data_IF_258159257908
#
_entry.id   IF_258159257908
#
_cell.length_a   1.000
_cell.length_b   1.000
_cell.length_c   1.000
_cell.angle_alpha   90.00
_cell.angle_beta   90.00
_cell.angle_gamma   90.00
#
_symmetry.space_group_name_H-M   'P 1'
#
loop_
_entity.id
_entity.type
_entity.pdbx_description
1 polymer ?
#
# COMPACT_ATOMS: atom_id res chain seq x y z
N UNK A 1 12.05 -16.19 -13.93
CA UNK A 1 12.29 -16.44 -12.47
C UNK A 1 11.61 -15.09 -11.85
N UNK A 2 10.37 -15.61 -11.27
CA UNK A 2 9.88 -14.30 -10.49
C UNK A 2 9.65 -13.82 -9.59
N UNK A 3 9.03 -12.48 -8.64
CA UNK A 3 9.85 -12.17 -7.82
C UNK A 3 9.65 -12.96 -6.32
N UNK A 4 9.13 -14.21 -6.12
CA UNK A 4 9.19 -14.95 -5.31
C UNK A 4 10.44 -15.73 -5.03
N UNK A 5 11.10 -16.71 -6.34
CA UNK A 5 11.82 -17.47 -6.35
C UNK A 5 13.24 -16.13 -6.01
N UNK A 6 13.44 -14.72 -6.70
CA UNK A 6 14.21 -14.10 -6.50
C UNK A 6 14.65 -13.55 -4.93
N UNK A 7 13.38 -13.63 -4.15
CA UNK A 7 13.58 -13.38 -2.94
C UNK A 7 13.99 -14.35 -2.18
N UNK A 8 13.76 -15.51 -2.09
CA UNK A 8 13.97 -17.32 -1.99
C UNK A 8 15.56 -16.93 -2.04
N UNK A 9 16.14 -16.49 -3.07
CA UNK A 9 17.68 -16.87 -3.65
C UNK A 9 18.30 -15.63 -2.67
N UNK A 10 17.94 -14.82 -2.30
CA UNK A 10 18.69 -13.70 -1.65
C UNK A 10 18.56 -13.72 -0.83
N UNK A 11 17.55 -13.58 0.11
CA UNK A 11 17.26 -13.74 1.43
C UNK A 11 17.17 -14.47 2.67
N UNK A 12 17.14 -14.74 3.57
CA UNK A 12 16.64 -15.43 4.64
C UNK A 12 15.16 -16.05 4.41
N UNK A 13 14.72 -17.52 4.37
CA UNK A 13 13.24 -18.15 4.02
C UNK A 13 12.45 -17.38 5.53
N UNK A 14 12.96 -17.48 6.61
CA UNK A 14 11.97 -17.20 7.63
C UNK A 14 11.69 -15.54 7.43
N UNK A 15 12.43 -14.70 6.93
CA UNK A 15 11.93 -13.30 6.80
C UNK A 15 11.49 -13.08 5.37
N UNK A 16 11.49 -13.87 4.67
CA UNK A 16 10.30 -14.25 3.39
C UNK A 16 8.97 -14.29 3.62
N UNK A 17 8.94 -15.34 4.43
CA UNK A 17 8.09 -16.17 5.04
C UNK A 17 6.95 -14.80 5.99
N UNK A 18 7.97 -14.13 7.01
CA UNK A 18 7.29 -13.49 7.81
C UNK A 18 6.75 -11.98 7.29
N UNK A 19 7.52 -11.36 6.37
CA UNK A 19 7.06 -10.21 5.64
C UNK A 19 5.85 -10.86 4.71
N UNK A 20 5.53 -11.91 3.63
CA UNK A 20 4.37 -12.45 3.36
C UNK A 20 3.32 -12.01 4.42
N UNK A 21 3.29 -12.92 5.49
CA UNK A 21 1.98 -13.19 6.06
C UNK A 21 1.77 -12.18 6.77
N UNK A 22 2.86 -10.63 7.13
CA UNK A 22 2.18 -9.60 7.58
C UNK A 22 2.21 -8.75 6.12
N UNK A 23 2.25 -9.16 4.83
CA UNK A 23 2.13 -8.42 3.39
C UNK A 23 0.40 -8.79 3.89
N UNK A 24 0.36 -9.92 3.81
CA UNK A 24 -1.35 -10.44 3.60
C UNK A 24 -2.42 -9.71 4.48
N UNK A 25 -1.85 -9.94 5.64
CA UNK A 25 -2.53 -9.39 6.96
C UNK A 25 -3.19 -7.73 6.29
N UNK A 26 -2.34 -6.47 6.07
CA UNK A 26 -2.27 -5.51 6.06
C UNK A 26 -3.20 -5.21 4.76
N UNK A 27 -2.74 -6.07 3.64
CA UNK A 27 -3.66 -5.97 2.02
C UNK A 27 -5.20 -6.66 2.68
N UNK A 28 -5.59 -7.90 3.41
CA UNK A 28 -6.95 -8.01 3.81
C UNK A 28 -7.58 -6.76 4.55
N UNK A 29 -6.91 -6.09 5.04
CA UNK A 29 -7.51 -5.07 5.76
C UNK A 29 -7.46 -3.17 5.26
N UNK A 30 -6.56 -3.18 4.02
CA UNK A 30 -6.33 -2.28 3.66
C UNK A 30 -7.75 -1.46 2.73
N UNK A 31 -8.36 -2.42 1.78
CA UNK A 31 -9.39 -1.59 1.27
C UNK A 31 -10.55 -0.98 2.22
N UNK A 32 -11.18 -1.64 3.56
CA UNK A 32 -12.15 -1.37 4.51
C UNK A 32 -11.40 -0.06 5.26
N UNK A 33 -10.30 0.14 5.61
CA UNK A 33 -9.63 1.53 5.99
C UNK A 33 -9.67 2.60 5.02
N UNK A 34 -9.62 2.26 3.89
CA UNK A 34 -9.66 3.11 2.61
C UNK A 34 -11.18 3.62 2.85
N UNK A 35 -12.08 2.87 2.80
CA UNK A 35 -13.18 3.11 2.83
C UNK A 35 -14.22 3.92 4.23
N UNK A 36 -13.26 3.75 5.11
CA UNK A 36 -13.70 3.98 6.36
C UNK A 36 -12.93 5.47 6.76
N UNK A 37 -12.56 5.47 5.53
CA UNK A 37 -11.48 7.58 5.64
C UNK A 37 -12.82 8.41 5.07
N UNK A 38 -14.31 7.98 4.42
CA UNK A 38 -15.12 8.17 3.89
C UNK A 38 -16.20 8.87 4.92
N UNK A 39 -16.01 8.44 5.93
CA UNK A 39 -16.89 7.76 7.47
C UNK A 39 -16.46 9.71 8.58
N UNK A 40 -16.73 10.46 8.59
CA UNK A 40 -16.56 11.65 9.55
C UNK A 40 -16.00 10.97 10.79
N UNK A 41 -16.85 9.81 11.86
CA UNK A 41 -16.23 9.21 12.73
C UNK A 41 -15.43 8.23 12.56
N UNK A 42 -15.24 7.94 11.38
CA UNK A 42 -13.91 6.72 11.32
C UNK A 42 -12.36 7.33 11.30
N UNK A 43 -12.59 8.92 10.21
CA UNK A 43 -11.20 9.02 9.50
C UNK A 43 -9.93 9.19 10.63
N UNK A 44 -10.20 9.93 11.42
CA UNK A 44 -9.04 10.04 12.21
C UNK A 44 -8.27 8.83 12.77
N UNK A 45 -8.81 7.48 12.89
CA UNK A 45 -8.80 6.19 13.27
C UNK A 45 -8.20 5.96 11.60
N UNK A 46 -8.66 5.82 10.74
CA UNK A 46 -8.63 5.04 9.40
C UNK A 46 -7.45 5.86 8.76
N UNK A 47 -7.25 6.84 8.67
CA UNK A 47 -6.06 7.80 8.13
C UNK A 47 -4.73 6.95 9.08
N UNK A 48 -4.69 7.08 10.05
CA UNK A 48 -3.70 6.72 11.33
C UNK A 48 -3.16 5.27 11.12
N UNK A 49 -4.13 4.26 10.52
CA UNK A 49 -3.98 3.20 10.64
C UNK A 49 -3.45 2.88 9.30
N UNK A 50 -3.92 3.39 8.05
CA UNK A 50 -3.76 3.14 6.58
C UNK A 50 -1.65 4.08 6.34
N UNK A 51 -1.89 4.90 7.23
CA UNK A 51 0.17 5.51 7.84
C UNK A 51 0.49 4.43 7.74
N UNK A 52 0.66 3.78 8.85
CA UNK A 52 0.94 2.47 9.45
C UNK A 52 0.99 1.14 8.58
N UNK A 53 0.43 1.05 8.09
CA UNK A 53 0.26 0.11 6.72
C UNK A 53 1.35 0.71 6.00
N UNK A 54 1.35 1.54 5.13
CA UNK A 54 2.15 2.18 4.06
C UNK A 54 3.71 2.28 4.89
N UNK A 55 3.94 3.29 5.95
CA UNK A 55 5.23 2.85 6.45
C UNK A 55 5.97 1.12 6.61
N UNK A 56 5.12 0.29 6.90
CA UNK A 56 5.49 -1.18 7.72
C UNK A 56 5.32 -1.69 6.03
N UNK A 57 5.06 -1.45 4.63
CA UNK A 57 5.39 -1.80 3.54
C UNK A 57 6.76 -1.17 3.03
N UNK A 58 6.36 0.04 2.97
CA UNK A 58 7.73 0.70 2.30
C UNK A 58 8.80 0.42 3.27
N UNK A 59 9.00 0.01 4.39
CA UNK A 59 10.00 -0.56 5.46
C UNK A 59 10.30 -1.80 4.68
N UNK A 60 9.57 -2.73 4.98
CA UNK A 60 10.16 -4.28 4.56
C UNK A 60 10.04 -4.53 2.59
N UNK A 61 9.50 -3.72 2.19
CA UNK A 61 9.82 -3.71 0.55
C UNK A 61 11.63 -2.74 0.60
N UNK A 62 11.62 -1.90 0.82
CA UNK A 62 12.85 -1.61 1.14
C UNK A 62 14.08 -2.35 1.61
N UNK A 63 14.04 -3.19 2.80
CA UNK A 63 14.93 -3.85 2.81
C UNK A 63 14.93 -5.02 1.73
N UNK A 64 13.70 -5.88 1.86
CA UNK A 64 13.89 -7.14 0.56
C UNK A 64 13.90 -6.42 -1.12
N UNK A 65 14.24 -5.10 -1.48
CA UNK A 65 15.00 -4.74 -2.56
C UNK A 65 13.43 -4.77 -3.20
N UNK A 66 12.95 -4.52 -3.19
CA UNK A 66 10.94 -4.54 -3.41
C UNK A 66 10.95 -3.16 -4.22
N UNK A 67 12.03 -2.65 -5.02
CA UNK A 67 11.88 -0.81 -5.17
C UNK A 67 10.42 -0.40 -5.56
N UNK A 68 10.09 -0.92 -6.82
CA UNK A 68 8.21 -0.51 -6.79
C UNK A 68 7.24 -0.22 -6.11
N UNK A 69 7.42 -1.06 -5.01
CA UNK A 69 6.58 -1.20 -4.03
C UNK A 69 6.96 -0.41 -2.83
N UNK A 70 8.43 -0.30 -2.58
CA UNK A 70 8.92 0.73 -1.51
C UNK A 70 8.68 2.06 -2.18
N UNK A 71 9.00 2.55 -3.69
CA UNK A 71 8.35 4.04 -4.21
C UNK A 71 7.35 4.07 -3.71
N UNK A 72 6.04 3.17 -4.00
CA UNK A 72 4.70 3.51 -4.18
C UNK A 72 4.06 3.51 -2.45
N UNK A 73 4.67 2.80 -2.01
CA UNK A 73 4.08 2.70 -0.55
C UNK A 73 5.09 4.33 -0.29
N UNK A 74 6.08 4.96 -0.08
CA UNK A 74 6.53 5.59 0.16
C UNK A 74 6.21 7.17 -0.32
N UNK A 75 5.49 7.06 -2.01
CA UNK A 75 4.60 7.91 -2.53
C UNK A 75 3.24 8.02 -1.68
N UNK A 76 2.69 6.80 -1.20
CA UNK A 76 1.45 6.83 -0.83
C UNK A 76 1.36 7.42 1.07
N UNK A 77 2.30 6.74 1.49
CA UNK A 77 2.42 7.27 2.82
C UNK A 77 2.84 9.16 3.17
N UNK A 78 3.56 9.69 2.15
CA UNK A 78 3.60 11.09 2.22
C UNK A 78 1.87 11.60 1.79
N UNK A 79 1.47 11.36 0.82
CA UNK A 79 -0.08 11.48 0.88
C UNK A 79 -1.14 11.44 1.95
N UNK A 80 -0.72 10.26 2.63
CA UNK A 80 -1.80 10.41 3.81
C UNK A 80 -1.04 11.08 5.28
N UNK A 81 0.38 11.89 5.26
CA UNK A 81 0.28 12.33 5.89
C UNK A 81 0.22 13.94 5.62
N UNK A 82 -0.09 14.06 4.40
CA UNK A 82 -0.63 15.63 3.99
C UNK A 82 -2.42 15.34 4.66
N UNK A 83 -3.04 14.50 4.46
CA UNK A 83 -4.20 13.91 4.93
C UNK A 83 -4.51 14.53 6.53
N UNK A 84 -3.54 13.37 7.29
CA UNK A 84 -3.63 13.53 8.34
C UNK A 84 -3.80 14.95 9.08
N UNK A 85 -3.73 16.25 8.58
CA UNK A 85 -3.87 17.24 8.72
C UNK A 85 -4.65 18.09 8.29
N UNK A 86 -5.24 17.28 7.30
CA UNK A 86 -6.63 17.58 6.91
C UNK A 86 -8.39 17.38 7.69
N UNK A 87 -8.77 18.06 7.68
CA UNK A 87 -10.58 17.75 8.32
C UNK A 87 -11.30 16.93 7.72
N UNK A 88 -12.37 16.00 8.24
CA UNK A 88 -13.25 15.25 7.02
C UNK A 88 -14.43 16.26 6.65
N UNK A 89 -15.11 15.56 5.51
CA UNK A 89 -15.20 14.49 4.72
C UNK A 89 -14.10 14.69 3.45
N UNK A 90 -13.09 13.60 3.19
CA UNK A 90 -11.87 13.90 1.83
C UNK A 90 -13.36 13.37 0.86
N UNK A 91 -12.67 14.03 -0.19
CA UNK A 91 -13.15 14.15 -1.67
C UNK A 91 -13.54 12.58 -2.43
N UNK A 92 -14.25 11.97 -2.79
CA UNK A 92 -14.53 11.35 -3.33
C UNK A 92 -13.52 10.40 -4.70
N UNK A 93 -12.80 11.42 -4.85
CA UNK A 93 -11.18 11.21 -5.80
C UNK A 93 -10.32 10.69 -5.06
N UNK A 94 -10.11 11.14 -3.83
CA UNK A 94 -8.96 10.61 -3.08
C UNK A 94 -9.31 9.33 -2.30
N UNK A 95 -10.68 8.98 -2.43
CA UNK A 95 -10.64 7.59 -1.91
C UNK A 95 -10.94 6.64 -2.90
N UNK A 96 -11.43 7.14 -4.44
CA UNK A 96 -11.33 6.24 -5.28
C UNK A 96 -9.25 6.26 -5.81
N UNK A 97 -8.86 7.35 -5.65
CA UNK A 97 -7.58 6.48 -5.63
C UNK A 97 -6.76 5.76 -4.75
N UNK A 98 -7.09 6.01 -3.31
CA UNK A 98 -6.71 4.97 -2.55
C UNK A 98 -6.83 3.58 -2.70
N UNK A 99 -8.37 3.31 -3.50
CA UNK A 99 -9.15 2.19 -3.89
C UNK A 99 -7.99 1.87 -4.88
N UNK A 100 -8.32 2.63 -5.62
CA UNK A 100 -6.91 2.13 -6.92
C UNK A 100 -5.44 1.42 -6.24
N UNK A 101 -4.77 2.15 -5.77
CA UNK A 101 -3.94 1.81 -4.66
C UNK A 101 -3.31 -0.01 -4.20
N UNK A 102 -4.94 0.61 -3.66
CA UNK A 102 -5.33 -1.22 -2.85
C UNK A 102 -5.01 -2.19 -3.56
N UNK A 103 -6.00 -1.85 -4.84
CA UNK A 103 -5.90 -2.86 -5.67
C UNK A 103 -3.95 -3.06 -6.53
N UNK A 104 -3.65 -1.94 -6.29
CA UNK A 104 -2.23 -2.34 -7.19
C UNK A 104 -1.20 -2.86 -6.02
N UNK A 105 -1.64 -3.42 -4.85
CA UNK A 105 -0.99 -3.93 -3.76
C UNK A 105 -1.26 -5.30 -3.67
N UNK A 106 -2.94 -5.47 -3.76
CA UNK A 106 -3.28 -6.63 -3.83
C UNK A 106 -2.96 -7.53 -5.20
N UNK A 107 -2.70 -6.73 -6.35
CA UNK A 107 -2.01 -7.62 -7.50
C UNK A 107 -0.72 -7.97 -7.27
N UNK A 108 0.02 -7.41 -6.72
CA UNK A 108 1.40 -7.66 -5.87
C UNK A 108 1.35 -8.83 -4.90
N UNK A 109 0.25 -8.86 -4.21
CA UNK A 109 0.28 -10.06 -3.30
C UNK A 109 -0.11 -11.60 -4.62
N UNK A 110 -0.76 -10.93 -5.43
CA UNK A 110 -1.12 -12.18 -6.21
C UNK A 110 0.60 -12.59 -7.16
N UNK A 111 0.81 -11.27 -7.34
CA UNK A 111 2.37 -11.55 -8.40
C UNK A 111 3.65 -12.41 -7.18
N UNK A 112 3.21 -12.13 -5.82
CA UNK A 112 4.20 -12.82 -5.07
C UNK A 112 3.73 -14.11 -4.55
N UNK A 113 2.44 -13.88 -4.33
CA UNK A 113 2.00 -15.92 -4.19
C UNK A 113 2.24 -16.85 -5.87
N UNK A 114 2.17 -16.13 -6.71
CA UNK A 114 2.13 -16.86 -7.99
C UNK A 114 3.50 -17.01 -8.57
N UNK A 115 4.41 -16.80 -7.79
CA UNK A 115 5.90 -16.41 -8.18
C UNK A 115 6.00 -15.47 -9.69
N UNK A 116 4.46 -14.54 -9.87
CA UNK A 116 5.54 -13.78 -11.31
C UNK A 116 5.86 -13.01 -11.21
N UNK A 117 6.73 -12.21 -12.76
CA UNK A 117 7.12 -10.80 -13.04
C UNK A 117 6.30 -10.01 -11.83
N UNK A 118 7.00 -9.16 -10.82
CA UNK A 118 5.90 -7.91 -10.41
C UNK A 118 5.43 -6.80 -11.11
N UNK A 119 4.01 -6.98 -11.21
CA UNK A 119 3.35 -5.70 -12.07
C UNK A 119 4.02 -4.57 -11.95
N UNK A 120 3.59 -3.77 -13.31
CA UNK A 120 4.08 -2.48 -13.05
C UNK A 120 2.64 -1.83 -12.56
N UNK A 121 3.52 -0.22 -12.09
CA UNK A 121 2.84 0.13 -10.92
C UNK A 121 2.28 1.43 -12.31
N UNK A 122 0.34 1.05 -12.28
CA UNK A 122 -0.36 1.80 -13.61
C UNK A 122 0.00 3.40 -13.02
N UNK A 123 0.13 4.16 -14.39
CA UNK A 123 0.29 5.63 -14.43
C UNK A 123 -1.04 6.50 -13.56
N UNK A 124 -2.32 6.33 -14.01
CA UNK A 124 -2.76 6.90 -12.70
C UNK A 124 -2.94 7.09 -11.42
N UNK A 125 -1.82 6.18 -10.88
CA UNK A 125 -1.72 5.88 -9.43
C UNK A 125 -0.81 7.19 -9.25
N UNK A 126 0.56 7.69 -10.37
CA UNK A 126 1.01 9.06 -9.89
C UNK A 126 0.21 10.17 -10.47
N UNK A 127 -0.93 10.84 -10.77
CA UNK A 127 -1.37 11.59 -10.62
C UNK A 127 -2.19 11.03 -9.20
N UNK A 128 -1.95 12.63 -7.84
CA UNK A 128 -2.39 12.88 -6.90
C UNK A 128 -3.73 13.36 -7.29
N UNK A 129 -4.22 13.17 -6.95
CA UNK A 129 -6.22 13.41 -6.49
C UNK A 129 -5.83 14.80 -6.04
N UNK A 130 -7.18 15.79 -6.18
CA UNK A 130 -7.41 16.96 -5.96
C UNK A 130 -7.46 16.63 -4.48
N UNK A 131 -6.94 17.49 -3.22
CA UNK A 131 -7.44 16.98 -1.96
C UNK A 131 -7.59 18.16 -1.57
N UNK A 132 -8.29 18.92 -2.06
CA UNK A 132 -9.02 20.19 -1.68
C UNK A 132 -10.51 20.18 -2.32
N UNK A 133 -11.45 20.99 -1.42
CA UNK A 133 -12.80 20.89 -1.56
C UNK A 133 -13.40 21.64 -2.91
#
# INVERSE_FOLDING_TARGET
MGIRSDLDANFDFEIVDEFLDHYSMMIDSMEVMVIDLGKENMYKRSISELFRVFHNIKSASSYLKIEPMSKLAAFVESELEELREKEPPINEETINWLLEVSDMFAAWQDDLKLDNELSKIKFSLLKIPDTDK
#
